data_IF_396568720457
#
_entry.id   IF_396568720457
#
_cell.length_a   1.000
_cell.length_b   1.000
_cell.length_c   1.000
_cell.angle_alpha   90.00
_cell.angle_beta   90.00
_cell.angle_gamma   90.00
#
_symmetry.space_group_name_H-M   'P 1'
#
loop_
_entity.id
_entity.type
_entity.pdbx_description
1 polymer ?
#
# COMPACT_ATOMS: atom_id res chain seq x y z
N UNK A 1 17.65 29.15 -28.31
CA UNK A 1 17.89 28.70 -27.17
C UNK A 1 16.93 29.00 -26.28
N UNK A 2 16.32 27.90 -25.70
CA UNK A 2 15.43 27.89 -24.72
C UNK A 2 15.83 26.57 -23.96
N UNK A 3 16.16 26.73 -22.47
CA UNK A 3 17.01 25.79 -21.86
C UNK A 3 16.39 24.88 -21.13
N UNK A 4 16.58 23.61 -21.24
CA UNK A 4 16.88 22.26 -19.93
C UNK A 4 15.76 22.13 -19.10
N UNK A 5 15.56 20.81 -18.59
CA UNK A 5 14.79 19.80 -17.60
C UNK A 5 13.63 19.12 -18.43
N UNK A 6 13.75 18.59 -18.22
CA UNK A 6 14.30 17.13 -17.05
C UNK A 6 13.33 16.12 -16.66
N UNK A 7 12.93 14.81 -17.94
CA UNK A 7 12.75 13.63 -17.47
C UNK A 7 13.34 12.96 -17.95
N UNK A 8 14.10 12.52 -16.95
CA UNK A 8 14.68 11.11 -17.12
C UNK A 8 14.20 10.20 -16.18
N UNK A 9 13.49 9.19 -16.66
CA UNK A 9 12.33 8.26 -16.10
C UNK A 9 13.92 7.66 -15.67
N UNK A 10 13.89 7.70 -14.70
CA UNK A 10 14.91 6.60 -13.79
C UNK A 10 14.55 5.16 -13.71
N UNK A 11 14.33 4.64 -15.06
CA UNK A 11 14.15 3.02 -14.85
C UNK A 11 15.51 2.24 -14.32
N UNK A 12 16.10 2.40 -12.82
CA UNK A 12 16.49 1.99 -12.20
C UNK A 12 16.13 1.05 -10.82
N UNK A 13 15.65 0.52 -10.99
CA UNK A 13 14.98 0.05 -9.77
C UNK A 13 14.47 -1.01 -9.93
N UNK A 14 14.80 -2.36 -9.40
CA UNK A 14 14.75 -3.52 -8.84
C UNK A 14 15.89 -4.71 -9.64
N UNK A 15 17.03 -4.09 -10.26
CA UNK A 15 17.88 -4.94 -10.73
C UNK A 15 18.61 -5.56 -9.73
N UNK A 16 17.95 -6.35 -8.92
CA UNK A 16 18.93 -7.35 -8.09
C UNK A 16 18.73 -8.56 -8.92
N UNK A 17 20.22 -8.98 -9.14
CA UNK A 17 20.40 -10.49 -9.52
C UNK A 17 19.83 -11.43 -8.47
N UNK A 18 18.70 -11.86 -8.78
CA UNK A 18 18.52 -13.22 -7.79
C UNK A 18 17.17 -13.38 -8.25
N UNK A 19 16.18 -11.87 -8.48
CA UNK A 19 14.28 -13.10 -8.62
C UNK A 19 13.73 -13.03 -7.54
N UNK A 20 13.97 -13.12 -6.44
CA UNK A 20 13.54 -13.60 -5.63
C UNK A 20 12.55 -12.31 -4.91
N UNK A 21 10.85 -13.43 -4.78
CA UNK A 21 10.02 -12.23 -4.86
C UNK A 21 10.07 -11.18 -3.12
N UNK A 22 10.57 -10.26 -2.81
CA UNK A 22 10.38 -8.93 -1.79
C UNK A 22 8.84 -9.42 -0.98
N UNK A 23 8.65 -9.25 0.11
CA UNK A 23 7.26 -9.21 0.77
C UNK A 23 7.43 -7.78 1.58
N UNK A 24 6.31 -7.25 1.46
CA UNK A 24 5.77 -5.96 2.69
C UNK A 24 4.91 -6.19 3.55
N UNK A 25 4.34 -5.47 5.18
CA UNK A 25 3.84 -5.21 5.73
C UNK A 25 3.57 -3.70 5.44
N UNK A 26 2.11 -3.70 6.14
CA UNK A 26 1.79 -2.30 6.49
C UNK A 26 2.78 -1.85 7.84
N UNK A 27 3.54 -1.34 7.89
CA UNK A 27 4.18 -0.40 9.41
C UNK A 27 3.10 0.93 9.87
N UNK A 28 2.40 1.57 8.58
CA UNK A 28 2.07 3.01 9.20
C UNK A 28 0.61 3.39 8.36
N UNK A 29 -0.55 3.65 8.31
CA UNK A 29 -1.67 3.87 8.37
C UNK A 29 -1.75 5.72 8.43
N UNK A 30 -1.77 6.34 7.51
CA UNK A 30 -2.12 7.73 7.83
C UNK A 30 -3.40 8.27 6.78
N UNK A 31 -4.39 8.65 7.91
CA UNK A 31 -5.53 9.42 7.19
C UNK A 31 -5.40 10.48 7.06
N UNK A 32 -5.72 11.62 5.96
CA UNK A 32 -5.85 12.95 5.63
C UNK A 32 -7.16 12.98 5.34
N UNK A 33 -8.29 13.37 6.18
CA UNK A 33 -9.07 14.21 6.01
C UNK A 33 -9.55 15.43 4.99
N UNK A 34 -10.41 15.44 4.19
CA UNK A 34 -10.96 16.70 4.04
C UNK A 34 -12.46 17.12 4.33
N UNK A 35 -12.32 17.70 5.25
CA UNK A 35 -13.34 18.53 6.30
C UNK A 35 -13.93 19.89 5.53
N UNK A 36 -13.72 20.08 4.23
CA UNK A 36 -14.18 21.17 3.75
C UNK A 36 -15.31 21.31 3.22
N UNK A 37 -15.76 20.15 2.89
CA UNK A 37 -17.69 20.10 3.14
C UNK A 37 -18.58 20.26 4.34
N UNK A 38 -17.83 19.81 5.71
CA UNK A 38 -18.55 19.36 6.74
C UNK A 38 -19.23 20.20 7.64
N UNK A 39 -20.02 20.37 7.76
CA UNK A 39 -21.09 21.18 8.45
C UNK A 39 -21.09 20.74 10.04
N UNK A 40 -20.15 19.62 10.87
CA UNK A 40 -20.08 19.48 11.55
C UNK A 40 -18.92 20.31 12.73
N UNK A 41 -18.94 20.22 14.08
CA UNK A 41 -18.32 20.86 14.48
C UNK A 41 -16.95 20.29 14.58
N UNK A 42 -15.94 21.02 15.14
CA UNK A 42 -14.79 20.57 14.79
C UNK A 42 -14.23 19.18 15.74
N UNK A 43 -15.17 19.31 16.72
CA UNK A 43 -14.96 18.12 18.07
C UNK A 43 -15.77 16.78 18.11
N UNK A 44 -16.44 17.13 17.25
CA UNK A 44 -17.10 15.81 16.80
C UNK A 44 -16.78 15.29 15.46
N UNK A 45 -15.69 16.29 14.15
CA UNK A 45 -15.31 15.67 13.51
C UNK A 45 -14.14 15.04 14.12
N UNK A 46 -13.43 15.35 14.94
CA UNK A 46 -12.02 14.64 15.64
C UNK A 46 -12.10 12.61 16.51
N UNK A 47 -13.73 13.57 16.64
CA UNK A 47 -14.14 12.20 17.60
C UNK A 47 -14.09 10.81 16.31
N UNK A 48 -15.07 11.41 15.31
CA UNK A 48 -15.65 10.16 14.45
C UNK A 48 -14.49 9.74 13.72
N UNK A 49 -13.38 10.50 13.53
CA UNK A 49 -12.11 10.76 11.94
C UNK A 49 -10.82 9.65 13.48
N UNK A 50 -10.60 9.59 14.15
CA UNK A 50 -9.98 9.37 15.09
C UNK A 50 -10.56 7.92 14.98
N UNK A 51 -11.53 7.68 15.34
CA UNK A 51 -12.50 6.03 15.37
C UNK A 51 -12.23 5.56 14.03
N UNK A 52 -12.56 6.12 13.10
CA UNK A 52 -12.14 5.68 11.67
C UNK A 52 -10.47 5.27 11.56
N UNK A 53 -9.46 6.32 12.07
CA UNK A 53 -8.17 6.23 11.97
C UNK A 53 -7.71 4.78 12.39
N UNK A 54 -8.12 4.68 14.07
CA UNK A 54 -8.21 3.53 14.81
C UNK A 54 -8.73 2.11 13.97
N UNK A 55 -9.83 2.36 14.00
CA UNK A 55 -10.49 0.87 12.32
C UNK A 55 -8.92 0.52 11.37
N UNK A 56 -8.42 1.60 10.76
CA UNK A 56 -7.88 1.59 9.57
C UNK A 56 -6.35 1.00 10.36
N UNK A 57 -6.02 1.41 11.60
CA UNK A 57 -5.11 1.15 11.86
C UNK A 57 -4.68 -0.45 12.29
N UNK A 58 -6.44 -0.65 12.80
CA UNK A 58 -6.18 -2.34 14.22
C UNK A 58 -6.58 -3.10 12.52
N UNK A 59 -6.24 -2.56 11.33
CA UNK A 59 -6.32 -3.67 10.52
C UNK A 59 -5.61 -4.08 9.77
N UNK A 60 -4.28 -3.19 9.72
CA UNK A 60 -3.54 -3.33 9.36
C UNK A 60 -2.62 -4.78 9.18
N UNK A 61 -2.43 -5.83 10.10
CA UNK A 61 -2.18 -6.97 10.60
C UNK A 61 -2.18 -8.11 9.51
N UNK A 62 -3.13 -8.17 8.66
CA UNK A 62 -3.83 -9.43 8.18
C UNK A 62 -3.88 -8.96 6.73
N UNK A 63 -2.46 -8.09 6.27
CA UNK A 63 -2.44 -7.69 4.63
C UNK A 63 -0.97 -7.54 4.27
N UNK A 64 -0.46 -8.66 3.62
CA UNK A 64 1.05 -8.95 3.27
C UNK A 64 0.84 -8.30 1.49
N UNK A 65 2.25 -7.61 1.15
CA UNK A 65 2.47 -6.78 -0.44
C UNK A 65 3.62 -7.61 -1.07
N UNK A 66 3.35 -8.15 -2.60
CA UNK A 66 4.84 -7.98 -2.96
C UNK A 66 4.71 -7.37 -4.54
N UNK A 67 5.73 -7.24 -4.95
CA UNK A 67 6.08 -6.10 -5.46
C UNK A 67 7.12 -6.49 -6.48
N UNK A 68 7.07 -6.37 -7.99
CA UNK A 68 7.97 -6.82 -9.02
C UNK A 68 8.02 -5.28 -9.40
N UNK A 69 8.81 -4.92 -10.95
CA UNK A 69 8.75 -3.40 -11.78
C UNK A 69 7.35 -3.80 -12.57
N UNK A 70 6.66 -4.60 -12.73
CA UNK A 70 5.53 -4.68 -13.77
C UNK A 70 4.52 -5.65 -12.83
N UNK A 71 4.36 -5.69 -11.82
CA UNK A 71 3.07 -6.70 -11.32
C UNK A 71 3.19 -6.20 -9.75
N UNK A 72 2.38 -6.01 -9.01
CA UNK A 72 2.21 -6.04 -7.72
C UNK A 72 1.20 -7.08 -7.35
N UNK A 73 1.37 -7.58 -6.08
CA UNK A 73 0.01 -8.35 -5.43
C UNK A 73 0.02 -8.43 -3.95
N UNK A 74 -1.63 -8.34 -3.58
CA UNK A 74 -1.23 -8.20 -2.17
C UNK A 74 -2.23 -9.59 -1.52
N UNK A 75 -1.84 -9.98 0.05
CA UNK A 75 -2.02 -11.37 0.39
C UNK A 75 -3.21 -10.67 1.28
N UNK A 76 -4.62 -11.65 1.50
CA UNK A 76 -5.68 -10.78 2.30
C UNK A 76 -6.23 -12.43 2.81
N UNK A 77 -6.43 -12.54 4.62
CA UNK A 77 -6.79 -14.28 4.67
C UNK A 77 -6.38 -14.97 3.84
N UNK A 78 -4.81 -15.08 3.59
CA UNK A 78 -4.78 -16.49 3.10
C UNK A 78 -4.44 -16.63 1.65
N UNK A 79 -5.69 -15.70 0.70
CA UNK A 79 -5.60 -15.31 -0.67
C UNK A 79 -4.83 -14.41 -1.21
N UNK A 80 -4.41 -14.78 -2.54
CA UNK A 80 -3.40 -13.97 -3.25
C UNK A 80 -4.48 -13.13 -4.12
N UNK A 81 -3.85 -12.00 -4.27
CA UNK A 81 -5.18 -10.96 -5.53
C UNK A 81 -3.95 -9.96 -6.41
N UNK A 82 -3.73 -10.64 -7.24
CA UNK A 82 -2.94 -9.99 -8.04
C UNK A 82 -3.19 -8.64 -8.33
N UNK A 83 -2.61 -7.80 -8.78
CA UNK A 83 -2.69 -6.03 -8.25
C UNK A 83 -1.61 -6.01 -9.44
N UNK A 84 -2.54 -4.85 -10.90
CA UNK A 84 -2.06 -4.82 -12.21
C UNK A 84 -0.75 -3.10 -11.72
N UNK A 85 0.33 -3.37 -12.30
CA UNK A 85 1.00 -2.09 -11.61
C UNK A 85 0.83 -1.43 -13.48
N UNK A 86 0.07 -0.39 -13.37
CA UNK A 86 0.33 0.37 -14.53
C UNK A 86 0.88 1.46 -14.49
N UNK A 87 1.01 2.00 -14.86
CA UNK A 87 2.37 3.77 -14.96
C UNK A 87 2.35 4.21 -13.22
N UNK A 88 2.66 3.09 -12.73
CA UNK A 88 2.86 3.06 -11.21
C UNK A 88 1.80 3.22 -10.37
N UNK A 89 0.90 2.52 -10.44
CA UNK A 89 -0.13 2.70 -9.74
C UNK A 89 -0.89 1.51 -9.28
N UNK A 90 -1.38 1.12 -8.68
CA UNK A 90 -1.99 -0.54 -8.15
C UNK A 90 -3.72 -0.12 -7.77
N UNK A 91 -4.35 -1.54 -8.14
CA UNK A 91 -5.97 -1.41 -7.42
C UNK A 91 -5.69 -2.01 -6.31
N UNK A 92 -6.41 -1.52 -4.88
CA UNK A 92 -6.64 -2.07 -3.55
C UNK A 92 -8.29 -2.05 -3.85
N UNK A 93 -8.94 -3.50 -4.13
CA UNK A 93 -10.44 -3.32 -3.96
C UNK A 93 -10.90 -2.34 -4.73
N UNK A 94 -11.69 -1.48 -4.76
CA UNK A 94 -12.13 -0.15 -5.15
C UNK A 94 -10.95 0.97 -4.47
N UNK A 95 -9.94 0.62 -4.54
CA UNK A 95 -8.75 2.20 -4.38
C UNK A 95 -8.27 1.95 -5.14
N UNK A 96 -7.80 2.94 -5.82
CA UNK A 96 -6.53 3.44 -6.24
C UNK A 96 -5.32 3.78 -5.95
N UNK A 97 -4.77 3.01 -5.98
CA UNK A 97 -3.22 3.88 -5.00
C UNK A 97 -1.92 3.80 -5.86
N UNK A 98 -1.09 4.75 -5.70
CA UNK A 98 -0.13 5.72 -6.23
C UNK A 98 1.23 4.52 -6.06
N UNK A 99 1.70 4.09 -6.15
CA UNK A 99 2.86 3.21 -5.84
C UNK A 99 4.47 4.12 -5.36
N UNK A 100 4.98 4.57 -4.46
CA UNK A 100 6.43 5.28 -4.20
C UNK A 100 7.46 4.12 -3.60
N UNK A 101 8.02 4.41 -4.28
CA UNK A 101 9.27 3.59 -3.50
C UNK A 101 10.45 4.60 -3.52
N UNK A 102 11.44 4.39 -1.90
CA UNK A 102 12.61 5.13 -1.79
C UNK A 102 13.86 3.94 -2.11
N UNK A 103 13.20 3.28 -2.73
CA UNK A 103 14.22 1.85 -2.37
C UNK A 103 15.65 1.38 -2.22
N UNK A 104 16.02 0.28 -1.17
CA UNK A 104 15.76 0.54 -0.12
C UNK A 104 14.12 -0.34 0.04
N UNK A 105 13.55 -0.29 1.49
CA UNK A 105 12.98 -1.31 2.10
C UNK A 105 11.35 -1.16 2.26
N UNK A 106 11.66 0.37 2.14
CA UNK A 106 9.99 1.26 2.54
C UNK A 106 9.64 1.38 1.23
N UNK A 107 7.89 0.75 0.76
CA UNK A 107 7.51 1.32 0.06
C UNK A 107 5.56 2.44 0.36
N UNK A 108 5.62 3.64 -0.04
CA UNK A 108 3.85 4.09 0.09
C UNK A 108 3.18 3.47 -0.69
N UNK A 109 1.93 3.46 -0.03
CA UNK A 109 0.74 3.48 -1.34
C UNK A 109 0.21 4.41 -0.35
N UNK A 110 -0.27 5.42 -1.64
CA UNK A 110 -1.03 7.06 -1.63
C UNK A 110 -2.19 6.89 -2.24
N UNK A 111 -3.57 6.86 -1.74
CA UNK A 111 -4.37 7.05 -2.95
C UNK A 111 -5.10 8.31 -3.47
N UNK A 112 -6.11 8.48 -3.88
CA UNK A 112 -6.61 9.82 -4.47
C UNK A 112 -6.75 10.51 -3.70
N UNK A 113 -6.96 11.83 -3.50
CA UNK A 113 -7.26 12.99 -2.21
C UNK A 113 -9.04 12.83 -1.93
N UNK A 114 -10.09 12.15 -3.18
CA UNK A 114 -11.39 12.14 -2.93
C UNK A 114 -11.38 10.80 -2.28
N UNK A 115 -10.60 9.63 -1.99
CA UNK A 115 -11.48 8.40 -1.62
C UNK A 115 -11.84 8.45 -0.67
N UNK A 116 -13.04 7.58 -0.79
CA UNK A 116 -14.01 7.53 0.55
C UNK A 116 -13.36 6.70 1.49
N UNK A 117 -13.42 7.31 2.98
CA UNK A 117 -12.79 6.56 4.37
C UNK A 117 -14.06 6.57 4.69
N UNK A 118 -15.00 6.12 4.85
CA UNK A 118 -16.94 5.64 5.45
C UNK A 118 -17.45 7.31 4.94
N UNK A 119 -17.59 8.13 6.05
CA UNK A 119 -18.25 9.12 5.36
C UNK A 119 -17.83 10.54 5.07
N UNK A 120 -16.50 10.27 4.85
CA UNK A 120 -15.76 11.41 4.57
C UNK A 120 -15.01 11.37 3.43
N UNK A 121 -14.34 12.03 2.52
CA UNK A 121 -13.42 12.12 1.53
C UNK A 121 -12.16 12.07 2.03
N UNK A 122 -11.01 11.82 1.78
CA UNK A 122 -9.99 11.46 2.36
C UNK A 122 -8.75 10.99 1.34
N UNK A 123 -7.56 11.64 2.12
CA UNK A 123 -6.22 10.89 1.40
C UNK A 123 -5.59 9.89 2.37
N UNK A 124 -5.46 8.50 1.42
CA UNK A 124 -4.83 7.67 2.61
C UNK A 124 -3.57 7.24 2.20
N UNK A 125 -2.72 6.99 3.27
CA UNK A 125 -1.68 6.66 2.92
C UNK A 125 -0.99 5.52 4.32
N UNK A 126 -0.51 4.17 3.43
CA UNK A 126 -0.12 3.39 3.68
C UNK A 126 1.77 2.93 3.49
N UNK A 127 2.18 3.17 4.70
CA UNK A 127 3.85 2.67 4.81
C UNK A 127 4.09 1.39 5.13
N UNK A 128 4.75 0.85 3.68
CA UNK A 128 5.04 -0.44 3.97
C UNK A 128 6.64 -1.04 4.25
N UNK A 129 6.42 -1.75 5.24
CA UNK A 129 8.13 -2.15 5.31
C UNK A 129 8.31 -3.47 5.00
N UNK A 130 9.78 -3.80 4.56
CA UNK A 130 9.77 -5.46 4.16
C UNK A 130 9.91 -5.91 5.02
N UNK A 131 9.61 -7.16 5.25
CA UNK A 131 9.56 -8.55 6.05
C UNK A 131 11.11 -8.91 6.20
N UNK A 132 11.41 -8.95 6.99
CA UNK A 132 12.44 -9.77 7.33
C UNK A 132 12.41 -11.15 7.15
N UNK A 133 13.23 -11.95 6.23
CA UNK A 133 13.29 -13.58 5.93
C UNK A 133 13.20 -14.12 7.09
N UNK A 134 13.41 -13.94 8.55
CA UNK A 134 13.83 -14.81 10.24
C UNK A 134 12.01 -14.62 10.76
N UNK A 135 11.84 -13.59 10.04
CA UNK A 135 10.18 -13.11 10.77
C UNK A 135 9.36 -14.10 10.94
N UNK A 136 8.60 -14.27 12.13
CA UNK A 136 7.27 -15.10 11.93
C UNK A 136 6.45 -14.54 10.89
N UNK A 137 6.33 -13.57 10.38
CA UNK A 137 5.58 -13.21 9.22
C UNK A 137 5.84 -13.85 8.32
N UNK A 138 7.53 -13.72 7.66
CA UNK A 138 7.40 -14.20 6.47
C UNK A 138 7.40 -16.10 6.63
N UNK A 139 7.27 -16.54 7.84
CA UNK A 139 6.97 -17.61 7.58
C UNK A 139 5.57 -18.12 7.24
N UNK A 140 4.57 -17.50 8.03
CA UNK A 140 2.80 -17.05 7.75
C UNK A 140 2.77 -16.89 5.99
N UNK A 141 3.85 -15.84 5.46
CA UNK A 141 3.51 -15.96 4.13
C UNK A 141 3.89 -17.04 3.10
N UNK A 142 5.27 -17.66 3.56
CA UNK A 142 5.65 -19.22 2.82
C UNK A 142 4.37 -19.91 3.08
N UNK A 143 3.95 -20.22 4.12
CA UNK A 143 2.58 -20.97 4.55
C UNK A 143 1.54 -20.81 3.09
N UNK A 144 1.28 -19.32 2.86
CA UNK A 144 0.25 -18.79 2.16
C UNK A 144 0.74 -19.35 0.95
N UNK A 145 1.19 -19.37 0.36
CA UNK A 145 2.14 -19.56 -0.56
C UNK A 145 2.47 -20.47 -1.26
N UNK A 146 2.47 -22.06 -0.04
CA UNK A 146 2.84 -23.05 -0.35
C UNK A 146 1.32 -23.88 -0.52
N UNK A 147 0.31 -22.91 0.15
CA UNK A 147 -0.82 -23.56 0.31
C UNK A 147 -1.20 -23.51 -1.13
N UNK A 148 -1.75 -22.20 -1.69
CA UNK A 148 -1.91 -21.94 -3.35
C UNK A 148 -0.90 -22.70 -4.10
N UNK A 149 -0.06 -22.74 -4.11
CA UNK A 149 0.79 -24.16 -4.94
C UNK A 149 0.14 -25.27 -5.09
N UNK A 150 -0.66 -25.48 -3.72
CA UNK A 150 -1.05 -27.64 -3.76
C UNK A 150 -2.19 -27.32 -4.38
N UNK A 151 -3.31 -25.84 -4.38
CA UNK A 151 -4.61 -25.96 -4.79
C UNK A 151 -4.53 -25.45 -6.35
N UNK A 152 -3.72 -25.25 -7.24
CA UNK A 152 -3.27 -25.36 -8.40
C UNK A 152 -3.09 -26.72 -9.10
#
# INVERSE_FOLDING_TARGET
MKKYLGVVIMALWLSGCNGEEKFYRIDDINLKFDNSKETMSQKELSVIQEGITKKAVDSKGDIYFSFTPEQGAYYLQGEKHDANLKGGRMQLNDIMLTVKSDGKDTIQLISDKETNCDFFDCEITMTLKRVEEKSPDFVKIKQILDKQKKSE
#
